data_IF_185058325596
#
_entry.id   IF_185058325596
#
_cell.length_a   1.000
_cell.length_b   1.000
_cell.length_c   1.000
_cell.angle_alpha   90.00
_cell.angle_beta   90.00
_cell.angle_gamma   90.00
#
_symmetry.space_group_name_H-M   'P 1'
#
loop_
_entity.id
_entity.type
_entity.pdbx_description
1 polymer ?
#
# COMPACT_ATOMS: atom_id res chain seq x y z
N UNK A 1 37.01 -9.52 43.00
CA UNK A 1 35.65 -8.38 42.85
C UNK A 1 36.80 -6.94 42.34
N UNK A 2 37.54 -6.60 43.02
CA UNK A 2 37.33 -4.96 43.15
C UNK A 2 38.06 -4.68 42.23
N UNK A 3 38.80 -5.23 41.02
CA UNK A 3 39.40 -4.97 39.80
C UNK A 3 38.28 -5.18 38.46
N UNK A 4 37.27 -5.11 38.78
CA UNK A 4 36.29 -4.95 37.26
C UNK A 4 35.87 -3.64 37.64
N UNK A 5 35.26 -3.17 38.57
CA UNK A 5 34.48 -1.90 39.30
C UNK A 5 35.08 -0.44 38.45
N UNK A 6 36.06 -0.81 38.86
CA UNK A 6 37.04 0.68 38.38
C UNK A 6 36.87 1.04 36.48
N UNK A 7 36.78 -0.18 35.55
CA UNK A 7 36.96 0.25 34.51
C UNK A 7 35.33 0.83 34.23
N UNK A 8 34.33 0.06 34.92
CA UNK A 8 32.51 0.07 35.01
C UNK A 8 32.23 1.78 35.15
N UNK A 9 32.85 2.48 36.60
CA UNK A 9 33.01 3.48 36.99
C UNK A 9 33.60 4.64 36.11
N UNK A 10 34.52 4.02 35.24
CA UNK A 10 35.29 5.35 34.44
C UNK A 10 34.66 5.21 33.03
N UNK A 11 33.48 4.09 32.60
CA UNK A 11 32.81 4.05 31.37
C UNK A 11 31.24 4.72 31.77
N UNK A 12 30.68 4.59 33.30
CA UNK A 12 29.49 5.28 33.81
C UNK A 12 30.03 6.93 33.70
N UNK A 13 31.08 7.75 34.33
CA UNK A 13 31.48 8.61 34.34
C UNK A 13 31.35 9.36 32.80
N UNK A 14 32.35 8.57 31.40
CA UNK A 14 31.95 9.10 30.71
C UNK A 14 30.43 9.57 30.33
N UNK A 15 29.97 8.55 30.18
CA UNK A 15 28.13 8.12 29.49
C UNK A 15 27.93 9.84 30.51
N UNK A 16 27.95 9.92 31.82
CA UNK A 16 27.40 10.87 32.10
C UNK A 16 27.60 11.96 32.14
N UNK A 17 28.96 12.32 31.41
CA UNK A 17 29.35 13.69 30.83
C UNK A 17 29.22 13.70 29.45
N UNK A 18 28.99 12.91 28.85
CA UNK A 18 28.48 13.14 27.22
C UNK A 18 27.37 13.51 27.28
N UNK A 19 26.26 12.53 28.05
CA UNK A 19 25.28 13.05 28.45
C UNK A 19 24.80 14.14 28.69
N UNK A 20 25.55 14.76 29.57
CA UNK A 20 25.27 16.21 29.95
C UNK A 20 25.52 16.94 28.61
N UNK A 21 26.98 17.27 28.56
CA UNK A 21 27.46 18.06 27.01
C UNK A 21 26.52 17.52 26.03
N UNK A 22 25.73 17.06 25.81
CA UNK A 22 24.84 16.67 24.68
C UNK A 22 23.20 17.75 25.19
N UNK A 23 22.88 17.54 26.56
CA UNK A 23 21.86 17.71 27.02
C UNK A 23 21.84 19.71 26.93
N UNK A 24 23.24 20.09 27.20
CA UNK A 24 23.11 21.73 27.39
C UNK A 24 23.26 22.08 26.26
N UNK A 25 23.52 21.14 25.09
CA UNK A 25 24.06 21.64 23.75
C UNK A 25 22.19 21.59 22.91
N UNK A 26 21.58 20.22 23.48
CA UNK A 26 20.26 20.52 23.15
C UNK A 26 19.55 21.67 23.31
N UNK A 27 19.70 21.98 24.39
CA UNK A 27 19.25 23.30 25.41
C UNK A 27 19.04 24.29 24.83
N UNK A 28 20.30 25.11 24.28
CA UNK A 28 20.86 26.10 23.54
C UNK A 28 20.45 25.80 21.84
N UNK A 29 20.28 24.62 21.94
CA UNK A 29 20.09 24.57 19.88
C UNK A 29 18.93 24.46 19.88
N UNK A 30 17.69 23.79 20.23
CA UNK A 30 16.47 23.31 20.41
C UNK A 30 15.72 24.85 20.02
N UNK A 31 15.99 25.87 20.85
CA UNK A 31 14.84 27.05 20.78
C UNK A 31 15.10 27.78 19.48
N UNK A 32 16.65 27.74 18.77
CA UNK A 32 17.19 28.41 17.73
C UNK A 32 16.57 27.86 16.14
N UNK A 33 16.81 26.49 16.61
CA UNK A 33 16.19 25.57 15.79
C UNK A 33 14.49 25.63 15.36
N UNK A 34 13.38 25.82 16.44
CA UNK A 34 12.73 26.28 16.22
C UNK A 34 12.05 27.30 16.08
N UNK A 35 12.69 28.39 16.48
CA UNK A 35 12.74 30.05 15.60
C UNK A 35 12.65 30.10 14.25
N UNK A 36 14.13 29.41 13.84
CA UNK A 36 14.20 28.86 11.93
C UNK A 36 13.25 28.68 11.32
N UNK A 37 12.78 27.71 12.05
CA UNK A 37 11.42 26.56 11.56
C UNK A 37 10.15 27.50 11.86
N UNK A 38 9.98 28.05 12.31
CA UNK A 38 8.59 29.40 12.53
C UNK A 38 9.08 30.59 11.23
N UNK A 39 10.14 31.07 11.42
CA UNK A 39 10.56 32.23 10.37
C UNK A 39 10.54 31.62 9.03
N UNK A 40 10.76 30.05 8.57
CA UNK A 40 10.86 29.69 7.37
C UNK A 40 9.63 29.69 6.75
N UNK A 41 8.83 29.17 7.73
CA UNK A 41 6.93 28.66 7.28
C UNK A 41 6.65 30.01 7.22
N UNK A 42 6.37 31.38 8.25
CA UNK A 42 6.00 32.45 7.91
C UNK A 42 6.16 33.17 6.34
N UNK A 43 7.78 32.54 5.46
CA UNK A 43 7.90 33.29 4.59
C UNK A 43 7.75 32.01 3.33
N UNK A 44 7.33 30.94 3.81
CA UNK A 44 6.58 30.15 2.82
C UNK A 44 5.09 30.21 2.87
N UNK A 45 3.96 30.97 3.17
CA UNK A 45 2.94 30.80 3.70
C UNK A 45 2.94 31.59 2.23
N UNK A 46 3.65 32.83 1.96
CA UNK A 46 3.49 33.84 0.53
C UNK A 46 3.82 33.44 -0.61
N UNK A 47 4.84 32.14 -0.29
CA UNK A 47 5.51 31.47 -1.61
C UNK A 47 4.47 30.08 -2.23
N UNK A 48 3.83 29.76 -1.14
CA UNK A 48 3.39 28.60 -1.22
C UNK A 48 1.81 29.06 -1.56
N UNK A 49 1.55 30.10 -1.38
CA UNK A 49 -0.35 30.62 -2.09
C UNK A 49 0.29 32.09 -2.45
N UNK A 50 0.37 32.17 -3.33
CA UNK A 50 1.09 33.73 -3.99
C UNK A 50 -0.63 34.63 -3.80
N UNK A 51 0.07 35.88 -3.32
CA UNK A 51 -0.79 36.75 -3.06
C UNK A 51 -1.88 36.06 -2.03
N UNK A 52 -1.13 36.05 -1.06
CA UNK A 52 -1.67 35.57 0.61
C UNK A 52 -1.54 36.50 1.60
N UNK A 53 -2.68 36.87 1.64
CA UNK A 53 -2.87 38.28 2.64
C UNK A 53 -3.78 37.99 3.99
N UNK A 54 -3.35 38.38 5.33
CA UNK A 54 -4.41 38.37 6.23
C UNK A 54 -4.56 36.45 6.57
N UNK A 55 -3.53 35.67 6.61
CA UNK A 55 -3.76 34.22 7.37
C UNK A 55 -4.05 34.41 8.76
N UNK A 56 -5.25 33.91 8.70
CA UNK A 56 -5.39 33.44 10.14
C UNK A 56 -5.47 32.06 10.74
N UNK A 57 -4.46 31.50 11.99
CA UNK A 57 -4.74 30.21 12.09
C UNK A 57 -6.17 29.39 12.01
N UNK A 58 -5.96 28.30 11.34
CA UNK A 58 -7.17 27.35 11.75
C UNK A 58 -7.44 26.38 13.14
N UNK A 59 -8.27 26.44 13.32
CA UNK A 59 -8.32 25.26 14.69
C UNK A 59 -8.70 23.94 14.00
N UNK A 60 -7.71 23.39 14.75
CA UNK A 60 -7.61 21.92 13.67
C UNK A 60 -8.62 20.36 15.02
N UNK A 61 -9.03 20.02 14.33
CA UNK A 61 -10.54 19.30 15.06
C UNK A 61 -9.95 18.13 14.76
N UNK A 62 -10.11 16.84 15.32
CA UNK A 62 -9.68 15.69 14.73
C UNK A 62 -10.12 14.87 13.85
N UNK A 63 -11.10 15.51 12.77
CA UNK A 63 -11.71 15.11 11.35
C UNK A 63 -10.40 15.59 10.46
N UNK A 64 -9.15 16.64 10.48
CA UNK A 64 -8.63 16.81 9.83
C UNK A 64 -7.24 15.48 9.84
N UNK A 65 -6.77 15.19 8.54
CA UNK A 65 -5.86 14.38 9.18
C UNK A 65 -4.56 14.63 9.94
N UNK A 66 -4.22 13.36 10.27
CA UNK A 66 -3.19 13.33 11.09
C UNK A 66 -1.74 13.79 11.35
N UNK A 67 -1.50 13.81 9.75
CA UNK A 67 -0.35 14.53 9.41
C UNK A 67 -0.37 16.31 9.27
N UNK A 68 -1.35 17.08 9.50
CA UNK A 68 -2.09 18.00 9.24
C UNK A 68 -1.40 18.68 10.40
N UNK A 69 -0.29 19.35 10.90
CA UNK A 69 0.05 20.06 12.26
C UNK A 69 -0.51 21.51 12.35
N UNK A 70 -0.18 22.40 11.15
CA UNK A 70 -0.83 23.46 11.20
C UNK A 70 -1.69 24.05 9.99
N UNK A 71 -2.59 24.75 9.92
CA UNK A 71 -3.53 25.16 8.80
C UNK A 71 -3.46 26.73 9.14
N UNK A 72 -3.75 27.24 7.93
CA UNK A 72 -3.72 28.85 8.04
C UNK A 72 -4.82 29.04 6.72
N UNK A 73 -6.39 30.18 7.25
CA UNK A 73 -7.11 30.58 6.46
C UNK A 73 -6.83 31.77 5.54
N UNK A 74 -6.47 32.33 4.48
CA UNK A 74 -6.34 33.51 3.98
C UNK A 74 -7.38 33.75 2.50
N UNK A 75 -7.63 35.17 2.18
CA UNK A 75 -8.74 35.72 1.90
C UNK A 75 -8.75 35.04 0.01
N UNK A 76 -8.07 34.35 -0.63
CA UNK A 76 -7.65 33.53 -1.88
C UNK A 76 -7.49 31.51 -1.52
N UNK A 77 -7.18 31.50 -0.13
CA UNK A 77 -7.21 30.16 -0.31
C UNK A 77 -6.78 29.67 1.14
N UNK A 78 -6.31 28.83 1.60
CA UNK A 78 -5.87 27.89 2.12
C UNK A 78 -4.10 27.56 2.92
N UNK A 79 -3.15 27.23 3.47
CA UNK A 79 -2.13 27.06 3.93
C UNK A 79 -2.26 25.87 4.90
N UNK A 80 -1.58 24.75 4.22
CA UNK A 80 -1.26 23.84 5.65
C UNK A 80 0.25 23.36 5.69
N UNK A 81 0.70 23.07 7.00
CA UNK A 81 1.79 22.50 7.31
C UNK A 81 1.42 20.86 7.74
N UNK A 82 1.95 20.15 7.16
CA UNK A 82 2.45 18.63 7.41
C UNK A 82 3.75 17.63 7.69
N UNK A 83 3.46 17.43 8.67
CA UNK A 83 5.04 16.71 9.35
C UNK A 83 4.55 15.00 8.98
N UNK A 84 5.39 14.50 8.59
CA UNK A 84 5.56 12.87 7.90
C UNK A 84 7.19 12.57 8.48
N UNK A 85 6.98 11.02 7.80
CA UNK A 85 8.44 10.83 7.89
C UNK A 85 8.55 9.39 6.29
N UNK A 86 9.01 10.17 5.92
CA UNK A 86 9.74 9.47 4.68
C UNK A 86 10.81 8.59 5.06
N UNK A 87 11.87 8.39 4.38
CA UNK A 87 12.82 7.42 4.31
C UNK A 87 13.62 7.94 6.32
N UNK A 88 13.56 9.26 5.90
CA UNK A 88 13.92 9.66 7.61
C UNK A 88 12.81 10.32 8.31
N UNK A 89 12.49 10.09 9.72
CA UNK A 89 11.88 11.21 10.46
C UNK A 89 12.07 12.71 10.03
N UNK A 90 10.83 13.51 10.48
CA UNK A 90 11.19 15.13 10.31
C UNK A 90 10.89 16.12 9.09
N UNK A 91 10.50 15.08 8.10
CA UNK A 91 9.89 15.91 6.44
C UNK A 91 8.45 16.85 6.98
N UNK A 92 8.84 18.00 7.05
CA UNK A 92 7.74 18.97 7.04
C UNK A 92 7.89 19.42 5.68
N UNK A 93 6.83 19.58 5.54
CA UNK A 93 6.10 19.87 3.80
C UNK A 93 4.71 21.44 4.35
N UNK A 94 4.96 22.42 3.65
CA UNK A 94 3.85 23.38 3.73
C UNK A 94 3.27 23.05 2.06
N UNK A 95 2.05 23.38 2.06
CA UNK A 95 0.86 23.35 0.50
C UNK A 95 0.20 24.44 0.52
N UNK A 96 -0.03 25.18 -0.33
CA UNK A 96 -0.80 25.99 -0.34
C UNK A 96 -1.82 25.58 -1.28
N UNK A 97 -3.46 25.86 -0.74
CA UNK A 97 -4.62 25.28 -1.52
C UNK A 97 -5.46 26.62 -1.90
N UNK A 98 -5.58 27.00 -3.70
CA UNK A 98 -6.18 27.89 -3.57
C UNK A 98 -8.31 27.96 -3.14
N UNK A 99 -8.83 28.85 -3.23
CA UNK A 99 -10.26 29.21 -2.69
C UNK A 99 -11.13 28.14 -3.35
N UNK A 100 -10.81 28.13 -4.84
CA UNK A 100 -11.29 26.64 -5.98
C UNK A 100 -10.72 25.54 -5.66
N UNK A 101 -9.64 24.80 -4.47
CA UNK A 101 -9.63 23.84 -4.24
C UNK A 101 -8.13 23.00 -4.93
N UNK A 102 -8.03 23.88 -5.89
CA UNK A 102 -6.21 23.80 -6.67
C UNK A 102 -5.04 23.78 -5.27
N UNK A 103 -4.11 22.84 -6.13
CA UNK A 103 -2.59 23.12 -5.26
C UNK A 103 -2.08 24.25 -6.13
N UNK A 104 -1.68 25.37 -5.34
CA UNK A 104 -0.61 26.71 -5.63
C UNK A 104 0.45 26.53 -5.43
N UNK A 105 0.82 25.71 -4.61
CA UNK A 105 2.75 25.44 -4.60
C UNK A 105 2.89 24.53 -3.58
N UNK A 106 4.07 23.79 -3.46
CA UNK A 106 4.70 23.50 -2.07
C UNK A 106 5.32 23.78 -1.69
N UNK A 107 6.18 23.58 -0.64
CA UNK A 107 7.70 23.81 -0.01
C UNK A 107 7.97 22.82 0.87
N UNK A 108 9.50 22.62 1.37
CA UNK A 108 9.66 21.45 2.04
C UNK A 108 10.29 22.82 2.99
N UNK A 109 9.56 22.73 4.27
CA UNK A 109 10.33 23.41 5.53
C UNK A 109 11.52 23.03 6.15
N UNK A 110 11.66 21.30 6.85
CA UNK A 110 12.49 20.96 6.97
C UNK A 110 12.47 19.78 5.79
N UNK A 111 13.71 19.22 6.49
CA UNK A 111 13.89 17.62 6.17
C UNK A 111 15.15 17.22 6.63
N UNK A 112 14.96 15.67 6.77
CA UNK A 112 16.14 15.02 7.03
C UNK A 112 16.45 13.97 6.52
N UNK A 113 15.88 14.11 5.14
CA UNK A 113 16.36 12.82 4.56
C UNK A 113 17.49 12.98 4.11
N UNK A 114 18.15 11.73 3.23
CA UNK A 114 19.67 11.91 2.59
C UNK A 114 19.47 13.14 1.70
N UNK A 115 20.56 13.67 1.57
CA UNK A 115 20.59 14.01 0.32
C UNK A 115 20.53 13.90 -1.42
N UNK A 116 20.64 12.32 -1.53
CA UNK A 116 20.52 12.00 -2.46
C UNK A 116 19.41 11.21 -3.16
N UNK A 117 18.77 10.98 -1.71
CA UNK A 117 17.02 10.85 -2.21
C UNK A 117 15.78 11.87 -2.07
N UNK A 118 16.44 13.10 -0.95
CA UNK A 118 15.32 14.71 -1.32
C UNK A 118 15.85 14.89 -2.61
N UNK A 119 16.97 14.96 -3.25
CA UNK A 119 16.96 15.70 -4.53
C UNK A 119 16.30 15.34 -5.34
N UNK A 120 16.12 14.09 -5.50
CA UNK A 120 15.10 13.11 -6.58
C UNK A 120 13.67 13.89 -6.00
N UNK A 121 13.13 14.00 -5.34
CA UNK A 121 11.60 14.05 -4.93
C UNK A 121 11.44 16.07 -5.11
N UNK A 122 12.34 16.69 -4.40
CA UNK A 122 12.42 18.09 -4.04
C UNK A 122 13.55 18.91 -4.43
N UNK A 123 13.62 19.06 -5.92
CA UNK A 123 15.13 19.85 -6.40
C UNK A 123 15.33 20.99 -5.65
N UNK A 124 16.84 20.96 -5.38
CA UNK A 124 17.20 22.19 -4.27
C UNK A 124 16.82 22.41 -2.79
N UNK A 125 16.50 21.18 -2.21
CA UNK A 125 16.66 20.35 -0.78
C UNK A 125 15.43 21.37 -0.15
N UNK A 126 14.87 22.37 -0.52
CA UNK A 126 13.91 23.62 -0.05
C UNK A 126 13.63 24.17 -0.91
N UNK A 127 13.31 23.63 -2.66
CA UNK A 127 12.54 24.19 -3.25
C UNK A 127 10.97 23.88 -3.16
N UNK A 128 10.27 24.78 -3.98
CA UNK A 128 9.08 24.47 -4.57
C UNK A 128 8.77 23.85 -5.73
N UNK A 129 8.07 22.62 -5.37
CA UNK A 129 7.86 21.93 -6.35
C UNK A 129 6.29 22.11 -7.32
N UNK A 130 6.48 22.25 -8.51
CA UNK A 130 5.68 22.28 -9.56
C UNK A 130 4.42 21.10 -10.23
N UNK A 131 5.25 20.25 -9.35
CA UNK A 131 4.54 18.67 -10.03
C UNK A 131 3.07 18.53 -9.56
N UNK A 132 2.87 19.13 -8.48
CA UNK A 132 1.42 19.21 -7.83
C UNK A 132 0.59 20.45 -8.54
N UNK A 133 0.94 21.71 -9.04
CA UNK A 133 0.33 22.74 -9.13
C UNK A 133 -1.16 22.22 -10.33
N UNK A 134 -1.96 23.03 -9.86
CA UNK A 134 -3.30 22.99 -10.61
C UNK A 134 -4.01 21.82 -10.23
N UNK A 135 -3.70 20.45 -9.34
CA UNK A 135 -4.29 19.47 -9.08
C UNK A 135 -5.46 19.43 -7.89
N UNK A 136 -6.27 19.10 -8.62
CA UNK A 136 -8.04 19.17 -7.21
C UNK A 136 -7.82 18.05 -6.38
N UNK A 137 -8.64 17.30 -5.19
CA UNK A 137 -8.55 16.26 -4.43
C UNK A 137 -8.99 14.82 -5.55
N UNK A 138 -10.39 15.78 -6.47
CA UNK A 138 -10.55 14.86 -7.49
C UNK A 138 -9.32 13.99 -8.93
N UNK A 139 -8.57 14.98 -8.80
CA UNK A 139 -7.48 15.04 -9.98
C UNK A 139 -6.42 14.41 -9.42
N UNK A 140 -6.23 14.20 -7.87
CA UNK A 140 -4.70 13.77 -7.55
C UNK A 140 -4.62 12.74 -8.00
N UNK A 141 -3.48 12.59 -8.58
CA UNK A 141 -2.50 11.33 -8.19
C UNK A 141 -1.45 11.35 -7.93
N UNK A 142 -0.70 10.49 -7.45
CA UNK A 142 0.85 10.58 -6.41
C UNK A 142 1.58 10.09 -7.65
N UNK A 143 2.57 11.45 -7.25
CA UNK A 143 3.62 11.22 -7.77
C UNK A 143 4.71 10.84 -7.29
N UNK A 144 5.38 9.24 -7.81
CA UNK A 144 6.57 8.60 -7.21
C UNK A 144 7.49 8.68 -7.64
N UNK A 145 8.72 8.79 -7.14
CA UNK A 145 10.13 8.59 -7.42
C UNK A 145 11.01 7.44 -7.06
N UNK A 146 11.16 6.83 -8.53
CA UNK A 146 12.25 5.60 -8.02
C UNK A 146 13.33 6.05 -7.86
N UNK A 147 13.74 5.30 -7.15
CA UNK A 147 14.79 5.49 -6.05
C UNK A 147 14.90 6.23 -4.65
N UNK A 148 13.34 7.07 -5.09
CA UNK A 148 13.34 7.80 -3.57
C UNK A 148 11.74 7.35 -3.20
N UNK A 149 11.84 6.04 -3.34
CA UNK A 149 9.93 5.60 -2.91
C UNK A 149 9.50 6.26 -1.65
N UNK A 150 10.03 6.26 -0.50
CA UNK A 150 9.20 6.36 0.62
C UNK A 150 9.57 8.08 0.87
N UNK A 151 10.26 8.91 0.20
CA UNK A 151 10.24 10.27 0.40
C UNK A 151 9.40 10.83 -0.48
N UNK A 152 9.16 10.21 -1.97
CA UNK A 152 8.03 10.79 -2.69
C UNK A 152 6.37 10.10 -2.50
N UNK A 153 6.46 8.89 -1.73
CA UNK A 153 5.24 9.13 -1.01
C UNK A 153 4.43 9.81 0.16
N UNK A 154 5.44 9.70 1.07
CA UNK A 154 5.25 11.06 2.18
C UNK A 154 5.26 12.36 1.65
N UNK A 155 5.31 12.86 0.49
CA UNK A 155 5.25 14.18 0.04
C UNK A 155 4.18 13.69 -0.99
N UNK A 156 3.54 12.78 -1.77
CA UNK A 156 2.30 12.79 -1.96
C UNK A 156 1.40 12.92 -1.07
N UNK A 157 1.83 12.20 0.07
CA UNK A 157 0.69 12.09 0.89
C UNK A 157 0.05 13.85 2.08
N UNK A 158 1.43 14.47 2.05
CA UNK A 158 1.45 15.29 2.53
C UNK A 158 0.34 16.75 1.41
N UNK A 159 0.85 16.20 -0.24
CA UNK A 159 -0.23 17.37 -0.69
C UNK A 159 -1.68 16.41 -0.81
N UNK A 160 -2.03 15.49 -0.63
CA UNK A 160 -3.50 14.63 -0.61
C UNK A 160 -4.11 14.73 0.63
N UNK A 161 -3.73 15.36 1.98
CA UNK A 161 -3.75 15.71 3.28
C UNK A 161 -3.97 17.01 2.95
N UNK A 162 -3.29 18.25 2.49
CA UNK A 162 -3.82 19.58 2.27
C UNK A 162 -5.01 19.84 1.28
N UNK A 163 -5.21 19.14 0.47
CA UNK A 163 -6.21 19.57 -0.49
C UNK A 163 -7.87 18.70 0.58
N UNK A 164 -7.73 17.62 1.30
CA UNK A 164 -8.51 17.00 2.19
C UNK A 164 -9.09 18.36 3.18
N UNK A 165 -7.79 18.79 3.88
CA UNK A 165 -8.00 19.48 4.91
C UNK A 165 -8.38 20.78 4.53
N UNK A 166 -8.15 21.45 3.09
CA UNK A 166 -9.09 22.85 2.38
C UNK A 166 -10.43 22.24 1.97
N UNK A 167 -10.71 21.11 1.76
CA UNK A 167 -12.24 20.62 1.72
C UNK A 167 -12.91 20.94 2.93
N UNK A 168 -12.12 20.87 3.91
CA UNK A 168 -12.85 20.77 5.52
C UNK A 168 -12.97 22.35 6.20
N UNK A 169 -11.63 22.78 5.80
CA UNK A 169 -12.11 24.35 6.31
C UNK A 169 -12.83 25.38 4.99
N UNK A 170 -13.00 24.47 4.25
CA UNK A 170 -14.40 25.20 3.33
C UNK A 170 -15.83 24.99 4.00
N UNK A 171 -16.09 23.91 5.00
CA UNK A 171 -16.71 23.39 5.78
C UNK A 171 -17.46 22.30 4.92
N UNK A 172 -16.55 21.66 4.02
CA UNK A 172 -17.07 20.39 3.04
C UNK A 172 -16.43 19.10 4.56
N UNK A 173 -17.34 18.02 3.75
CA UNK A 173 -17.02 17.10 4.66
C UNK A 173 -15.90 16.11 3.44
N UNK A 174 -15.16 15.49 4.22
CA UNK A 174 -13.88 14.55 3.58
C UNK A 174 -13.87 13.29 3.97
N UNK A 175 -14.16 11.47 3.30
CA UNK A 175 -13.52 10.53 3.55
C UNK A 175 -12.34 10.31 4.09
N UNK A 176 -11.99 10.41 5.51
CA UNK A 176 -10.70 10.30 5.67
C UNK A 176 -10.18 8.75 5.83
N UNK A 177 -11.12 7.88 5.62
CA UNK A 177 -10.75 6.67 5.72
C UNK A 177 -9.94 5.86 5.16
N UNK A 178 -9.17 5.13 5.01
CA UNK A 178 -8.26 4.34 4.59
C UNK A 178 -8.97 3.56 3.28
N UNK A 179 -8.53 2.99 1.91
CA UNK A 179 -9.10 1.79 1.57
C UNK A 179 -9.48 0.95 2.09
N UNK A 180 -8.39 0.25 3.30
CA UNK A 180 -8.63 -0.66 3.69
C UNK A 180 -9.96 -0.89 4.69
N UNK A 181 -9.81 0.33 5.48
CA UNK A 181 -10.90 0.79 6.22
C UNK A 181 -12.48 1.25 5.29
N UNK A 182 -12.61 1.24 4.24
CA UNK A 182 -13.64 1.66 3.53
C UNK A 182 -13.96 0.41 2.94
N UNK A 183 -12.92 -0.76 1.93
CA UNK A 183 -13.29 -1.95 2.40
C UNK A 183 -13.87 -3.08 3.38
N UNK A 184 -13.67 -2.72 4.64
CA UNK A 184 -13.80 -3.58 5.72
C UNK A 184 -14.99 -2.87 6.26
N UNK A 185 -15.30 -1.88 5.90
CA UNK A 185 -16.87 -0.66 5.98
C UNK A 185 -17.94 -1.68 5.17
N UNK A 186 -17.35 -1.56 4.06
CA UNK A 186 -18.57 -2.04 3.05
C UNK A 186 -18.89 -3.28 3.72
N UNK A 187 -18.12 -4.33 3.85
CA UNK A 187 -17.82 -5.38 3.55
C UNK A 187 -19.27 -6.15 5.09
N UNK A 188 -18.57 -5.26 5.91
CA UNK A 188 -19.81 -5.21 7.68
C UNK A 188 -21.30 -4.68 7.21
N UNK A 189 -21.02 -3.61 6.49
CA UNK A 189 -22.40 -3.20 5.82
C UNK A 189 -23.56 -4.11 5.18
N UNK A 190 -22.48 -4.30 4.26
CA UNK A 190 -23.52 -5.92 3.45
C UNK A 190 -23.88 -6.50 4.02
N UNK A 191 -23.19 -7.52 4.90
CA UNK A 191 -23.27 -8.65 5.94
C UNK A 191 -24.21 -8.46 7.16
N UNK A 192 -24.47 -7.17 7.46
CA UNK A 192 -25.27 -6.43 8.18
C UNK A 192 -24.51 -7.26 9.65
N UNK A 193 -23.55 -6.08 9.52
CA UNK A 193 -22.29 -6.83 10.85
C UNK A 193 -21.35 -4.75 11.07
N UNK A 194 -21.00 -4.93 12.13
CA UNK A 194 -20.39 -4.09 12.87
C UNK A 194 -18.48 -3.88 12.68
N UNK A 195 -18.43 -5.16 13.32
CA UNK A 195 -16.82 -5.46 14.10
C UNK A 195 -16.35 -6.56 13.21
N UNK A 196 -16.83 -6.84 12.39
CA UNK A 196 -16.15 -8.10 11.93
C UNK A 196 -15.04 -7.95 10.91
N UNK A 197 -13.91 -8.47 10.97
CA UNK A 197 -12.60 -8.31 9.83
C UNK A 197 -12.92 -9.49 8.68
N UNK A 198 -12.49 -9.57 7.39
CA UNK A 198 -12.54 -10.16 6.68
C UNK A 198 -11.51 -10.75 6.05
N UNK A 199 -11.06 -12.26 5.58
CA UNK A 199 -10.07 -12.64 5.01
C UNK A 199 -10.58 -13.05 3.16
N UNK A 200 -9.86 -12.63 2.90
CA UNK A 200 -9.85 -12.80 1.26
C UNK A 200 -9.94 -14.42 0.82
N UNK A 201 -10.67 -14.96 -0.02
CA UNK A 201 -11.15 -16.01 -0.47
C UNK A 201 -9.77 -16.04 -1.57
N UNK A 202 -8.90 -17.30 -2.04
CA UNK A 202 -8.43 -17.97 -2.95
C UNK A 202 -9.25 -17.85 -3.84
N UNK A 203 -9.45 -17.89 -4.57
CA UNK A 203 -10.16 -18.22 -6.07
C UNK A 203 -9.50 -19.24 -6.64
N UNK A 204 -10.26 -20.31 -6.89
CA UNK A 204 -9.73 -21.60 -7.67
C UNK A 204 -10.36 -21.52 -8.70
N UNK A 205 -11.70 -20.66 -8.98
CA UNK A 205 -12.52 -21.11 -10.17
C UNK A 205 -12.74 -19.55 -10.93
N UNK A 206 -13.26 -19.48 -12.13
CA UNK A 206 -13.19 -18.40 -12.49
C UNK A 206 -14.81 -17.75 -13.01
N UNK A 207 -15.03 -17.02 -11.73
CA UNK A 207 -16.29 -16.45 -11.56
C UNK A 207 -17.36 -15.38 -11.96
N UNK A 208 -17.94 -15.60 -13.38
CA UNK A 208 -18.06 -14.21 -14.17
C UNK A 208 -19.04 -12.99 -13.26
N UNK A 209 -18.33 -11.74 -13.62
CA UNK A 209 -18.72 -10.52 -12.56
C UNK A 209 -18.14 -10.73 -11.13
N UNK A 210 -17.73 -11.76 -11.01
CA UNK A 210 -17.24 -11.70 -9.51
C UNK A 210 -15.24 -11.21 -9.51
N UNK A 211 -15.68 -10.41 -8.51
CA UNK A 211 -13.93 -9.54 -8.68
C UNK A 211 -13.33 -10.21 -7.67
N UNK A 212 -13.84 -10.65 -6.47
CA UNK A 212 -13.82 -11.18 -4.93
C UNK A 212 -14.63 -11.41 -4.22
N UNK A 213 -14.28 -12.81 -3.48
CA UNK A 213 -14.95 -13.20 -2.21
C UNK A 213 -14.38 -12.63 -0.99
N UNK A 214 -14.92 -12.56 0.62
CA UNK A 214 -14.18 -11.80 1.71
C UNK A 214 -15.55 -12.98 2.57
N UNK A 215 -14.43 -13.50 3.53
CA UNK A 215 -15.13 -14.55 4.10
C UNK A 215 -14.74 -14.09 5.79
N UNK A 216 -16.20 -14.16 6.55
CA UNK A 216 -15.75 -14.10 8.28
C UNK A 216 -16.86 -15.36 8.58
N UNK A 217 -17.03 -14.91 10.11
CA UNK A 217 -17.64 -16.30 10.91
C UNK A 217 -19.26 -15.91 10.74
N UNK A 218 -19.66 -15.09 9.90
CA UNK A 218 -21.40 -14.72 10.22
C UNK A 218 -21.33 -14.56 8.37
N UNK A 219 -20.53 -14.89 7.62
CA UNK A 219 -20.89 -15.21 6.11
C UNK A 219 -19.60 -14.83 5.27
N UNK A 220 -20.22 -14.68 3.70
CA UNK A 220 -19.29 -14.41 2.71
C UNK A 220 -20.04 -13.12 2.00
N UNK A 221 -19.05 -12.24 1.42
CA UNK A 221 -19.54 -11.10 1.16
C UNK A 221 -18.35 -10.88 -0.27
N UNK A 222 -19.45 -11.09 -1.89
CA UNK A 222 -19.01 -11.22 -2.60
C UNK A 222 -18.98 -9.67 -3.51
N UNK A 223 -18.06 -9.78 -4.19
CA UNK A 223 -17.75 -8.08 -4.88
C UNK A 223 -17.85 -8.28 -6.03
N UNK A 224 -18.97 -7.86 -6.62
CA UNK A 224 -19.34 -7.61 -8.00
C UNK A 224 -18.90 -5.68 -8.92
N UNK A 225 -17.90 -5.58 -9.35
CA UNK A 225 -17.22 -4.63 -9.39
C UNK A 225 -17.10 -3.87 -8.32
N UNK A 226 -17.53 -2.47 -8.08
CA UNK A 226 -17.50 -1.91 -6.82
C UNK A 226 -18.94 -2.09 -5.89
N UNK A 227 -19.76 -3.21 -6.40
CA UNK A 227 -21.05 -3.72 -5.20
C UNK A 227 -20.58 -4.69 -4.18
N UNK A 228 -20.54 -4.92 -3.16
CA UNK A 228 -20.28 -5.70 -2.12
C UNK A 228 -21.51 -6.44 -1.82
N UNK A 229 -22.22 -7.78 -2.06
CA UNK A 229 -22.49 -8.71 -1.83
C UNK A 229 -22.72 -9.15 -0.17
N UNK A 230 -23.53 -8.82 0.81
CA UNK A 230 -23.40 -9.58 2.09
C UNK A 230 -24.65 -11.21 1.11
N UNK A 231 -24.01 -12.38 1.69
CA UNK A 231 -24.51 -14.09 2.35
C UNK A 231 -24.68 -14.33 3.42
N UNK A 232 -25.59 -14.26 4.45
CA UNK A 232 -24.94 -14.97 5.56
C UNK A 232 -25.15 -16.46 6.12
N UNK A 233 -24.76 -17.26 6.76
CA UNK A 233 -24.22 -18.68 7.06
C UNK A 233 -25.30 -19.59 6.57
N UNK A 234 -26.61 -18.92 6.22
CA UNK A 234 -27.73 -19.57 5.92
C UNK A 234 -27.73 -19.68 4.30
N UNK A 235 -26.84 -19.02 4.04
CA UNK A 235 -26.64 -18.90 2.28
C UNK A 235 -27.73 -17.64 1.76
N UNK A 236 -28.04 -17.08 2.64
CA UNK A 236 -29.61 -15.79 2.41
C UNK A 236 -28.83 -14.70 1.96
N UNK A 237 -28.98 -13.86 0.78
CA UNK A 237 -28.61 -12.87 0.82
C UNK A 237 -28.78 -11.38 1.45
N UNK A 238 -28.19 -10.57 2.03
CA UNK A 238 -28.88 -9.97 3.21
C UNK A 238 -28.97 -8.22 2.66
N UNK A 239 -27.52 -7.52 1.88
CA UNK A 239 -27.59 -6.10 1.65
C UNK A 239 -26.22 -6.22 0.66
N UNK A 240 -26.45 -5.09 -0.16
CA UNK A 240 -25.18 -4.28 -0.52
C UNK A 240 -25.01 -2.69 -0.35
N UNK A 241 -23.75 -2.92 -0.57
CA UNK A 241 -22.70 -1.64 0.00
C UNK A 241 -21.98 -1.31 -1.24
N UNK A 242 -21.53 -0.35 -1.03
CA UNK A 242 -19.62 -0.09 -1.63
C UNK A 242 -18.56 0.75 -0.83
N UNK A 243 -17.61 0.87 -1.15
CA UNK A 243 -16.76 1.14 -0.26
C UNK A 243 -16.85 2.79 -0.10
N UNK A 244 -17.75 3.25 -0.81
CA UNK A 244 -18.37 5.46 -0.33
C UNK A 244 -19.39 5.05 0.29
N UNK A 245 -20.35 3.99 1.00
CA UNK A 245 -21.31 3.76 1.51
C UNK A 245 -21.42 4.36 2.67
N UNK A 246 -22.24 4.40 3.38
CA UNK A 246 -22.28 5.05 4.74
C UNK A 246 -23.30 3.99 5.28
N UNK A 247 -24.46 3.95 4.47
CA UNK A 247 -25.66 2.77 5.16
C UNK A 247 -25.43 1.85 3.56
N UNK A 248 -26.09 0.53 4.28
CA UNK A 248 -26.22 -0.87 3.23
C UNK A 248 -27.47 -0.30 2.64
N UNK A 249 -27.17 -0.98 1.25
CA UNK A 249 -28.79 -0.79 0.47
C UNK A 249 -29.59 -1.90 0.09
N UNK A 250 -30.05 -2.10 -0.36
CA UNK A 250 -31.23 -3.56 -1.15
C UNK A 250 -30.62 -3.87 -2.00
N UNK A 251 -30.08 -5.24 -2.43
CA UNK A 251 -29.83 -5.63 -3.26
C UNK A 251 -30.87 -5.75 -4.80
N UNK A 252 -30.29 -5.27 -6.13
CA UNK A 252 -30.83 -5.28 -6.72
C UNK A 252 -30.66 -6.97 -7.29
N UNK A 253 -31.88 -7.33 -8.13
CA UNK A 253 -32.37 -8.67 -8.62
C UNK A 253 -30.93 -9.61 -9.96
N UNK A 254 -30.53 -8.39 -10.15
CA UNK A 254 -29.47 -9.02 -11.10
C UNK A 254 -28.15 -9.43 -10.38
N UNK A 255 -27.84 -8.21 -9.40
CA UNK A 255 -26.59 -8.32 -8.35
C UNK A 255 -26.72 -9.70 -6.69
N UNK A 256 -28.45 -9.93 -6.91
CA UNK A 256 -28.40 -11.24 -6.40
C UNK A 256 -28.29 -12.18 -7.07
N UNK A 257 -28.81 -12.18 -8.21
CA UNK A 257 -29.01 -13.85 -9.15
C UNK A 257 -27.29 -13.87 -9.15
N UNK A 258 -26.41 -13.06 -9.81
CA UNK A 258 -24.82 -13.12 -9.72
C UNK A 258 -24.34 -13.85 -8.27
N UNK A 259 -24.63 -13.14 -7.07
CA UNK A 259 -24.01 -13.30 -5.47
C UNK A 259 -24.57 -14.77 -5.55
N UNK A 260 -25.85 -14.75 -5.40
CA UNK A 260 -26.01 -16.65 -5.32
C UNK A 260 -25.28 -17.84 -6.35
N UNK A 261 -25.37 -17.10 -7.26
CA UNK A 261 -24.27 -18.11 -8.52
C UNK A 261 -22.69 -18.41 -7.82
N UNK A 262 -22.21 -16.87 -7.65
CA UNK A 262 -21.26 -17.10 -6.85
C UNK A 262 -20.62 -17.84 -5.76
N UNK A 263 -21.77 -17.77 -4.92
CA UNK A 263 -21.68 -17.97 -3.26
C UNK A 263 -22.25 -20.14 -3.55
N UNK A 264 -23.04 -20.34 -4.82
CA UNK A 264 -22.87 -21.68 -4.83
C UNK A 264 -21.54 -22.53 -5.40
N UNK A 265 -20.86 -22.01 -6.30
CA UNK A 265 -19.41 -22.27 -7.00
C UNK A 265 -18.27 -22.26 -5.42
N UNK A 266 -18.67 -21.03 -4.37
CA UNK A 266 -17.59 -21.10 -3.69
C UNK A 266 -17.97 -22.31 -2.48
N UNK A 267 -18.88 -22.73 -2.25
CA UNK A 267 -19.38 -23.44 -1.47
C UNK A 267 -18.90 -25.06 -1.82
N UNK A 268 -19.19 -25.17 -3.29
CA UNK A 268 -18.56 -26.65 -3.82
C UNK A 268 -16.91 -26.37 -3.58
N UNK A 269 -16.16 -25.49 -3.89
CA UNK A 269 -14.84 -25.38 -3.89
C UNK A 269 -14.24 -25.88 -2.33
N UNK A 270 -15.54 -25.37 -1.20
CA UNK A 270 -15.18 -26.15 0.15
C UNK A 270 -15.18 -27.36 0.10
N UNK A 271 -16.16 -28.24 -0.53
CA UNK A 271 -16.21 -30.00 -0.55
C UNK A 271 -14.27 -30.51 -0.27
N UNK A 272 -14.31 -31.67 0.65
CA UNK A 272 -13.16 -32.21 0.79
C UNK A 272 -12.29 -33.14 -0.48
N UNK A 273 -13.47 -33.23 -1.19
CA UNK A 273 -12.60 -34.29 -1.82
C UNK A 273 -12.66 -32.96 -3.51
N UNK A 274 -12.79 -31.75 -3.34
CA UNK A 274 -12.48 -30.53 -4.33
C UNK A 274 -10.98 -30.47 -4.83
N UNK A 275 -10.40 -30.89 -4.37
CA UNK A 275 -8.94 -30.38 -4.55
C UNK A 275 -8.18 -32.04 -4.51
N UNK A 276 -7.41 -32.55 -5.31
CA UNK A 276 -6.66 -33.61 -4.99
C UNK A 276 -4.92 -33.27 -5.62
N UNK A 277 -3.83 -33.48 -4.35
CA UNK A 277 -2.33 -33.57 -4.59
C UNK A 277 -2.05 -34.39 -6.15
N UNK A 278 -1.25 -33.71 -6.41
CA UNK A 278 -0.50 -34.59 -7.64
C UNK A 278 1.22 -33.98 -7.42
N UNK A 279 1.75 -34.73 -8.34
CA UNK A 279 3.41 -35.02 -7.78
C UNK A 279 3.60 -34.03 -8.72
N UNK A 280 4.55 -32.92 -8.19
CA UNK A 280 5.02 -32.60 -9.36
C UNK A 280 6.35 -32.64 -10.08
N UNK A 281 6.14 -32.63 -11.65
CA UNK A 281 7.28 -32.91 -12.60
C UNK A 281 8.03 -32.79 -11.84
N UNK A 282 9.37 -33.55 -12.42
CA UNK A 282 10.43 -33.86 -12.13
C UNK A 282 11.56 -32.77 -12.52
N UNK A 283 11.37 -32.13 -13.87
CA UNK A 283 11.73 -31.66 -13.85
C UNK A 283 11.35 -29.58 -13.70
N UNK A 284 10.15 -29.87 -13.39
CA UNK A 284 9.53 -28.86 -12.69
C UNK A 284 10.44 -28.10 -11.52
N UNK A 285 10.87 -26.92 -11.46
CA UNK A 285 11.63 -26.26 -10.14
C UNK A 285 10.92 -26.74 -8.58
N UNK A 286 12.27 -26.52 -7.85
CA UNK A 286 11.87 -27.19 -6.72
C UNK A 286 11.01 -25.94 -6.08
N UNK A 287 11.50 -24.41 -6.26
CA UNK A 287 10.19 -23.42 -6.06
C UNK A 287 9.00 -23.92 -5.98
N UNK A 288 8.35 -24.50 -6.59
CA UNK A 288 7.05 -25.14 -7.23
C UNK A 288 7.01 -26.19 -5.63
N UNK A 289 6.66 -25.92 -4.29
CA UNK A 289 6.76 -26.41 -3.36
C UNK A 289 5.44 -28.01 -3.09
N UNK A 290 4.27 -27.67 -3.51
CA UNK A 290 2.69 -28.57 -4.05
C UNK A 290 1.93 -27.93 -5.03
N UNK A 291 1.69 -28.89 -5.63
CA UNK A 291 0.62 -28.86 -6.29
C UNK A 291 -0.75 -29.54 -6.35
N UNK A 292 -1.79 -28.97 -6.53
CA UNK A 292 -3.21 -29.70 -6.40
C UNK A 292 -4.20 -29.42 -7.57
N UNK A 293 -5.08 -30.27 -7.84
CA UNK A 293 -5.77 -30.52 -9.14
C UNK A 293 -7.30 -29.86 -8.63
N UNK A 294 -7.79 -28.96 -9.32
CA UNK A 294 -9.09 -28.89 -8.95
C UNK A 294 -10.28 -30.14 -9.64
N UNK A 295 -11.38 -29.90 -9.69
CA UNK A 295 -12.32 -31.09 -10.01
C UNK A 295 -12.56 -30.24 -11.54
N UNK A 296 -12.58 -28.67 -11.37
CA UNK A 296 -12.67 -28.53 -12.47
C UNK A 296 -11.33 -27.99 -13.46
N UNK A 297 -10.29 -29.22 -13.43
CA UNK A 297 -9.24 -29.24 -14.16
C UNK A 297 -7.88 -27.82 -14.00
N UNK A 298 -8.32 -27.06 -13.30
CA UNK A 298 -7.41 -25.63 -12.78
C UNK A 298 -6.08 -26.28 -11.65
N UNK A 299 -5.11 -25.53 -11.89
CA UNK A 299 -3.84 -26.35 -11.33
C UNK A 299 -3.53 -24.80 -10.03
N UNK A 300 -3.42 -25.26 -8.49
CA UNK A 300 -3.26 -24.71 -7.44
C UNK A 300 -1.67 -25.05 -7.02
N UNK A 301 -0.64 -23.75 -7.49
CA UNK A 301 0.90 -24.16 -7.32
C UNK A 301 1.14 -23.36 -5.95
N UNK A 302 1.59 -24.12 -5.15
CA UNK A 302 2.34 -23.16 -3.50
C UNK A 302 3.53 -22.56 -4.06
N UNK A 303 3.97 -21.72 -4.01
CA UNK A 303 5.22 -21.11 -4.65
C UNK A 303 6.14 -20.38 -3.69
N UNK A 304 7.48 -20.85 -3.98
CA UNK A 304 8.75 -19.91 -3.05
C UNK A 304 9.31 -18.59 -3.87
N UNK A 305 9.25 -17.25 -3.66
CA UNK A 305 10.21 -16.73 -4.92
C UNK A 305 10.77 -16.27 -3.53
N UNK A 306 12.38 -16.06 -4.58
CA UNK A 306 13.64 -15.55 -4.35
C UNK A 306 13.67 -14.22 -4.98
N UNK A 307 14.19 -13.24 -4.43
CA UNK A 307 14.71 -11.88 -5.28
C UNK A 307 16.18 -12.45 -5.81
N UNK A 308 16.05 -11.50 -7.17
CA UNK A 308 16.93 -12.13 -7.93
C UNK A 308 18.40 -11.46 -7.38
N UNK A 309 19.54 -11.72 -7.54
CA UNK A 309 21.10 -11.33 -7.18
C UNK A 309 21.05 -10.87 -8.62
N UNK A 310 22.24 -10.22 -8.55
CA UNK A 310 22.91 -9.50 -9.99
C UNK A 310 23.74 -10.86 -10.80
N UNK A 311 22.91 -10.36 -11.93
CA UNK A 311 23.73 -11.55 -12.68
C UNK A 311 22.19 -13.18 -13.08
N UNK A 312 21.14 -13.08 -12.69
CA UNK A 312 19.91 -14.15 -12.30
C UNK A 312 20.55 -15.29 -11.48
N UNK A 313 21.39 -14.96 -10.68
CA UNK A 313 21.29 -15.81 -9.19
C UNK A 313 20.24 -15.85 -8.61
N UNK A 314 19.87 -16.96 -7.79
CA UNK A 314 18.84 -17.11 -6.84
C UNK A 314 19.46 -16.38 -6.04
N UNK A 315 18.94 -14.88 -5.74
CA UNK A 315 19.11 -14.59 -4.33
C UNK A 315 18.41 -14.80 -3.18
N UNK A 316 19.39 -15.85 -2.62
CA UNK A 316 18.67 -16.37 -1.04
C UNK A 316 18.61 -15.36 -0.02
N UNK A 317 17.55 -14.51 0.44
CA UNK A 317 17.60 -14.00 1.86
C UNK A 317 18.50 -14.37 2.78
N UNK A 318 19.53 -13.77 3.82
CA UNK A 318 20.31 -14.46 4.32
C UNK A 318 19.74 -15.27 5.24
N UNK A 319 18.24 -15.01 6.29
CA UNK A 319 17.73 -15.60 6.56
C UNK A 319 17.09 -16.84 6.16
N UNK A 320 16.93 -17.58 4.92
CA UNK A 320 16.60 -18.52 3.81
C UNK A 320 14.59 -18.73 3.66
N UNK A 321 14.28 -17.42 4.02
CA UNK A 321 12.95 -17.12 4.62
C UNK A 321 12.97 -17.07 2.48
N UNK A 322 11.45 -17.14 2.22
CA UNK A 322 11.46 -17.42 0.89
C UNK A 322 9.82 -16.08 1.13
N UNK A 323 9.57 -15.21 0.12
CA UNK A 323 8.09 -14.88 -0.16
C UNK A 323 7.05 -16.35 -0.66
N UNK A 324 5.98 -16.74 0.06
CA UNK A 324 5.65 -17.98 0.23
C UNK A 324 3.85 -16.90 -0.98
N UNK A 325 3.68 -17.90 -2.06
CA UNK A 325 2.27 -17.21 -2.45
C UNK A 325 1.85 -18.53 -3.17
N UNK A 326 0.53 -18.40 -3.62
CA UNK A 326 -0.48 -19.48 -4.14
C UNK A 326 -0.64 -19.03 -5.60
N UNK A 327 -0.53 -19.76 -6.58
CA UNK A 327 -1.28 -19.25 -8.16
C UNK A 327 -2.07 -20.16 -8.40
N UNK A 328 -3.51 -20.26 -8.64
CA UNK A 328 -4.44 -20.99 -9.65
C UNK A 328 -4.12 -20.40 -11.15
N UNK A 329 -4.17 -21.60 -11.70
CA UNK A 329 -3.73 -21.65 -13.50
C UNK A 329 -4.92 -22.33 -13.55
N UNK A 330 -5.81 -21.94 -14.74
CA UNK A 330 -7.26 -22.90 -15.26
C UNK A 330 -6.38 -23.85 -16.31
N UNK A 331 -6.95 -24.52 -16.74
CA UNK A 331 -6.88 -25.80 -17.89
C UNK A 331 -6.19 -25.48 -19.10
N UNK A 332 -6.63 -23.88 -19.16
CA UNK A 332 -6.50 -23.12 -20.68
C UNK A 332 -5.01 -22.23 -20.75
N UNK A 333 -4.23 -22.09 -19.38
CA UNK A 333 -2.87 -21.51 -18.71
C UNK A 333 -3.27 -20.38 -18.85
N UNK A 334 -4.35 -19.66 -17.79
CA UNK A 334 -4.92 -18.39 -17.52
C UNK A 334 -4.73 -18.66 -15.93
N UNK A 335 -4.20 -17.80 -15.73
CA UNK A 335 -3.93 -17.07 -14.00
C UNK A 335 -5.51 -16.71 -13.79
N UNK A 336 -6.56 -17.30 -12.79
CA UNK A 336 -7.56 -17.28 -11.79
C UNK A 336 -7.24 -16.32 -10.88
N UNK A 337 -6.34 -16.58 -9.81
CA UNK A 337 -5.80 -15.80 -8.47
C UNK A 337 -4.76 -16.28 -8.40
N UNK A 338 -4.01 -14.91 -7.73
CA UNK A 338 -2.94 -15.20 -6.95
C UNK A 338 -3.22 -14.65 -5.49
N UNK A 339 -2.67 -15.04 -4.17
CA UNK A 339 -2.25 -14.80 -3.11
C UNK A 339 -1.06 -15.25 -2.19
N UNK A 340 -0.60 -14.03 -1.76
CA UNK A 340 0.91 -13.97 -0.92
C UNK A 340 0.12 -14.67 0.38
N UNK A 341 1.03 -15.66 0.64
CA UNK A 341 0.93 -16.45 2.32
C UNK A 341 2.00 -15.43 2.93
N UNK A 342 3.00 -15.68 2.95
CA UNK A 342 4.21 -14.82 3.53
C UNK A 342 4.98 -14.15 2.78
N UNK A 343 5.37 -13.08 3.18
CA UNK A 343 6.60 -12.02 2.75
C UNK A 343 7.94 -12.63 3.04
N UNK A 344 8.01 -13.60 3.52
CA UNK A 344 9.10 -13.74 4.09
C UNK A 344 9.76 -12.63 5.29
N UNK A 345 11.29 -13.01 4.57
CA UNK A 345 12.36 -11.65 5.45
C UNK A 345 11.93 -10.20 4.75
N UNK A 346 11.02 -10.17 3.52
CA UNK A 346 11.12 -9.08 2.81
C UNK A 346 10.66 -7.46 3.77
N UNK A 347 11.24 -6.25 3.48
CA UNK A 347 11.18 -5.08 4.31
C UNK A 347 9.75 -4.99 4.13
N UNK A 348 9.73 -4.23 5.21
CA UNK A 348 8.57 -3.64 5.75
C UNK A 348 8.83 -2.01 4.74
N UNK A 349 7.73 -1.19 3.82
CA UNK A 349 7.53 -0.29 2.83
C UNK A 349 8.01 -0.63 1.82
N UNK A 350 8.44 -1.78 1.41
CA UNK A 350 8.52 -2.49 -0.11
C UNK A 350 8.43 -3.90 -0.19
N UNK A 351 8.46 -4.84 0.53
CA UNK A 351 7.84 -6.03 0.16
C UNK A 351 6.95 -6.34 0.59
N UNK A 352 5.86 -5.86 1.75
CA UNK A 352 4.67 -5.53 2.31
C UNK A 352 3.80 -5.39 1.40
N UNK A 353 4.27 -4.78 0.11
CA UNK A 353 3.20 -4.25 -1.07
C UNK A 353 2.76 -5.42 -1.35
N UNK A 354 3.31 -6.85 -1.79
CA UNK A 354 3.30 -8.29 -2.41
C UNK A 354 2.46 -8.77 -1.28
N UNK A 355 2.09 -8.52 -0.27
CA UNK A 355 1.04 -9.19 0.66
C UNK A 355 -0.73 -8.61 0.44
N UNK A 356 -0.55 -7.48 -0.82
CA UNK A 356 -1.83 -7.07 -1.13
C UNK A 356 -2.57 -7.40 -1.85
N UNK A 357 -3.87 -6.95 -2.10
CA UNK A 357 -4.84 -7.67 -2.70
C UNK A 357 -4.44 -6.81 -4.31
N UNK A 358 -4.48 -5.29 -4.19
CA UNK A 358 -4.01 -4.58 -5.19
C UNK A 358 -2.83 -5.40 -5.99
N UNK A 359 -1.83 -5.84 -5.61
CA UNK A 359 -0.65 -6.50 -6.11
C UNK A 359 -0.83 -7.87 -6.48
N UNK A 360 -1.50 -8.57 -5.86
CA UNK A 360 -1.47 -10.04 -6.67
C UNK A 360 -2.84 -9.95 -7.32
N UNK A 361 -3.58 -9.04 -7.65
CA UNK A 361 -4.95 -9.00 -8.38
C UNK A 361 -4.58 -9.00 -9.79
N UNK A 362 -3.48 -8.09 -10.32
CA UNK A 362 -3.18 -7.76 -11.14
C UNK A 362 -2.71 -8.49 -12.40
N UNK A 363 -2.49 -9.49 -11.45
CA UNK A 363 -2.42 -11.19 -12.48
C UNK A 363 -3.05 -11.79 -12.92
N UNK A 364 -4.28 -11.48 -12.38
CA UNK A 364 -5.43 -12.53 -12.93
C UNK A 364 -5.93 -11.98 -14.46
N UNK A 365 -6.29 -13.31 -14.89
CA UNK A 365 -6.06 -12.81 -16.62
C UNK A 365 -4.69 -12.74 -17.46
N UNK A 366 -3.75 -12.90 -16.59
CA UNK A 366 -2.33 -13.36 -17.44
C UNK A 366 -2.04 -14.44 -17.52
N UNK A 367 -1.48 -14.72 -18.78
CA UNK A 367 -0.69 -16.05 -19.77
C UNK A 367 0.67 -15.80 -19.43
N UNK A 368 1.58 -16.33 -19.95
CA UNK A 368 2.91 -17.06 -19.34
C UNK A 368 3.71 -15.71 -20.22
N UNK A 369 3.38 -15.39 -21.95
CA UNK A 369 3.44 -14.15 -21.98
C UNK A 369 3.41 -12.42 -21.79
N UNK A 370 2.65 -12.67 -20.93
CA UNK A 370 2.30 -11.16 -19.83
C UNK A 370 3.27 -11.38 -18.76
N UNK A 371 3.83 -12.28 -18.47
CA UNK A 371 4.76 -12.43 -17.10
C UNK A 371 6.19 -11.66 -17.63
N UNK A 372 6.58 -10.92 -17.50
CA UNK A 372 8.07 -10.49 -18.41
C UNK A 372 9.00 -10.45 -16.65
N UNK A 373 10.02 -10.96 -16.97
CA UNK A 373 10.98 -10.57 -16.63
C UNK A 373 12.52 -9.34 -16.97
N UNK A 374 13.00 -8.54 -16.21
CA UNK A 374 13.62 -7.53 -17.09
C UNK A 374 14.88 -8.03 -16.23
N UNK A 375 15.78 -8.29 -17.39
CA UNK A 375 17.28 -8.01 -16.84
C UNK A 375 18.26 -7.23 -16.62
N UNK A 376 17.55 -6.02 -17.00
CA UNK A 376 18.44 -4.63 -16.57
C UNK A 376 17.52 -4.20 -15.75
N UNK A 377 17.94 -3.37 -14.29
CA UNK A 377 17.61 -2.58 -13.11
C UNK A 377 17.24 -1.24 -13.65
N UNK A 378 17.08 -0.92 -15.03
CA UNK A 378 17.11 0.33 -15.36
C UNK A 378 15.37 0.60 -15.95
N UNK A 379 14.54 1.30 -15.21
CA UNK A 379 13.96 2.09 -15.86
C UNK A 379 11.97 0.97 -16.16
N UNK A 380 11.64 0.31 -15.04
CA UNK A 380 10.85 -0.36 -15.43
C UNK A 380 9.27 0.55 -15.44
N UNK A 381 8.82 1.03 -16.30
CA UNK A 381 7.56 1.67 -17.00
C UNK A 381 6.56 1.42 -15.48
N UNK A 382 5.66 1.98 -15.33
CA UNK A 382 4.88 1.64 -14.21
C UNK A 382 3.44 1.41 -14.59
N UNK A 383 3.67 0.71 -16.49
CA UNK A 383 2.74 0.03 -16.55
C UNK A 383 2.77 -1.62 -16.52
N UNK A 384 4.06 -2.04 -16.33
CA UNK A 384 4.45 -3.05 -16.29
C UNK A 384 4.20 -4.22 -15.08
N UNK A 385 3.27 -5.49 -15.28
CA UNK A 385 2.53 -6.23 -14.37
C UNK A 385 3.76 -6.42 -13.15
N UNK A 386 3.59 -6.58 -12.11
CA UNK A 386 3.55 -7.37 -11.03
C UNK A 386 4.94 -6.16 -10.67
N UNK A 387 4.82 -5.11 -10.80
CA UNK A 387 6.19 -3.95 -10.42
C UNK A 387 5.90 -3.29 -9.09
N UNK A 388 6.72 -3.52 -8.08
CA UNK A 388 6.62 -2.56 -7.22
C UNK A 388 7.73 -1.29 -7.00
N UNK A 389 7.39 -0.09 -7.36
CA UNK A 389 8.10 0.74 -7.35
C UNK A 389 9.23 0.79 -5.94
N UNK A 390 10.47 0.78 -6.19
CA UNK A 390 11.41 0.87 -5.24
C UNK A 390 11.68 -0.58 -4.56
N UNK A 391 10.82 -1.92 -5.24
CA UNK A 391 11.41 -3.03 -4.50
C UNK A 391 11.46 -4.28 -5.78
N UNK A 392 12.41 -3.50 -7.11
CA UNK A 392 12.67 -4.54 -8.28
C UNK A 392 13.45 -5.78 -7.98
N UNK A 393 14.13 -6.44 -6.66
CA UNK A 393 14.56 -7.73 -6.50
C UNK A 393 12.94 -8.21 -5.86
N UNK A 394 12.20 -8.04 -5.35
CA UNK A 394 10.79 -8.24 -4.98
C UNK A 394 10.04 -8.50 -5.42
N UNK A 395 9.93 -7.87 -6.88
CA UNK A 395 9.03 -7.68 -8.29
C UNK A 395 9.65 -8.75 -9.25
N UNK A 396 10.50 -8.97 -9.39
CA UNK A 396 11.74 -9.63 -10.28
C UNK A 396 11.51 -11.41 -9.59
N UNK A 397 11.83 -11.26 -8.65
CA UNK A 397 11.48 -12.55 -7.75
C UNK A 397 10.27 -13.15 -8.01
N UNK A 398 9.31 -12.33 -7.84
CA UNK A 398 7.43 -12.78 -7.52
C UNK A 398 7.25 -13.46 -8.97
N UNK A 399 7.74 -12.53 -10.01
CA UNK A 399 7.54 -12.68 -11.45
C UNK A 399 8.10 -14.25 -11.84
N UNK A 400 9.23 -14.52 -11.77
CA UNK A 400 9.76 -15.68 -12.27
C UNK A 400 9.81 -16.73 -10.99
N UNK A 401 9.11 -16.69 -9.80
CA UNK A 401 8.37 -17.71 -9.64
C UNK A 401 6.64 -18.19 -10.53
N UNK A 402 6.18 -16.87 -10.53
CA UNK A 402 4.86 -16.99 -11.10
C UNK A 402 5.71 -17.83 -12.89
N UNK A 403 6.23 -17.21 -13.39
CA UNK A 403 6.72 -18.32 -15.01
C UNK A 403 7.27 -19.78 -14.85
N UNK A 404 8.09 -20.01 -13.19
CA UNK A 404 8.27 -21.42 -12.34
C UNK A 404 7.34 -22.16 -12.65
N UNK A 405 5.42 -21.65 -12.11
CA UNK A 405 4.24 -21.77 -12.58
C UNK A 405 3.86 -22.55 -13.39
N UNK A 406 3.89 -21.62 -14.51
CA UNK A 406 3.43 -21.59 -15.43
C UNK A 406 4.62 -23.29 -16.68
N UNK A 407 5.85 -23.24 -15.89
CA UNK A 407 6.76 -23.94 -16.60
C UNK A 407 6.51 -25.77 -16.20
N UNK A 408 5.63 -26.02 -14.85
CA UNK A 408 5.36 -27.09 -14.39
C UNK A 408 3.81 -27.36 -14.80
N UNK A 409 2.99 -26.19 -15.18
CA UNK A 409 2.03 -26.08 -15.49
C UNK A 409 2.00 -26.41 -17.08
N UNK A 410 2.81 -26.50 -17.72
CA UNK A 410 3.36 -27.36 -19.27
C UNK A 410 3.49 -28.73 -19.23
N UNK A 411 4.27 -29.03 -18.26
CA UNK A 411 4.75 -30.01 -17.95
C UNK A 411 3.56 -31.34 -17.74
N UNK A 412 3.01 -30.30 -16.55
CA UNK A 412 1.19 -31.16 -15.99
C UNK A 412 0.86 -31.47 -17.58
N UNK A 413 0.43 -30.38 -18.22
CA UNK A 413 -0.22 -30.28 -19.75
C UNK A 413 -0.01 -31.11 -20.47
N UNK A 414 1.15 -31.57 -20.71
CA UNK A 414 1.56 -32.58 -21.80
C UNK A 414 1.85 -33.98 -21.34
N UNK A 415 0.92 -34.65 -20.07
CA UNK A 415 1.26 -35.44 -19.63
C UNK A 415 0.00 -36.35 -19.69
#
# INVERSE_FOLDING_TARGET
MKKNIFPALVLGCICLVVALLLSVVNMITAPIIAARQTAAADAALVEVLPGCTGAKPIELTSEYPAVVTKGYKADNGCVFQMELTGKSSGLIIMVGVSSDGKITGTKVIANQETPSYAEKVFPGLEGTSGKYTDMTLETFEPQLTSGATLTSRAYSEAVKAALQAAVLASGGSVDTRTEEQKHNDACNLALGTTDKTFERWFMTESISGVYNIYTCEAGVVIVLGDEYVGINTAGAVVKSATKDSKEASDVSAESKAKAEAAYATYTLTLAADYRTEVDRPSKASKRVTKIELTKSGNYIMYMEASGNGKNGEEYAHPSGEYIEFMVCISADGVIIDVMTTSRGTESENYGDVCETDAYTEQFRGATVDKIVITEEHTSLESTDLGIIAGATVTSNGYQQALQRAFKAFELLSAE
#
